data_IF_744818495547
#
_entry.id   IF_744818495547
#
_cell.length_a   1.000
_cell.length_b   1.000
_cell.length_c   1.000
_cell.angle_alpha   90.00
_cell.angle_beta   90.00
_cell.angle_gamma   90.00
#
_symmetry.space_group_name_H-M   'P 1'
#
loop_
_entity.id
_entity.type
_entity.pdbx_description
1 polymer ?
#
# COMPACT_ATOMS: atom_id res chain seq x y z
N UNK A 1 27.31 7.41 4.22
CA UNK A 1 28.63 6.88 5.38
C UNK A 1 28.02 5.69 6.09
N UNK A 2 28.76 5.08 6.38
CA UNK A 2 28.40 3.76 7.79
C UNK A 2 28.43 4.94 8.94
N UNK A 3 27.29 4.99 9.59
CA UNK A 3 27.37 5.43 11.06
C UNK A 3 26.88 4.32 12.00
N UNK A 4 28.06 4.36 12.94
CA UNK A 4 27.66 3.45 14.06
C UNK A 4 26.76 3.81 15.02
N UNK A 5 26.25 2.58 15.52
CA UNK A 5 25.27 2.60 16.25
C UNK A 5 25.68 2.29 17.68
N UNK A 6 25.21 3.18 18.58
CA UNK A 6 25.85 3.46 20.26
C UNK A 6 25.28 3.02 20.80
N UNK A 7 23.88 2.61 20.54
CA UNK A 7 22.69 1.90 21.42
C UNK A 7 21.49 1.27 20.51
N UNK A 8 21.19 -0.08 20.81
CA UNK A 8 20.11 -0.59 20.14
C UNK A 8 19.69 -1.12 20.79
N UNK A 9 18.18 -1.12 21.27
CA UNK A 9 17.35 -2.31 21.97
C UNK A 9 15.45 -2.60 20.83
N UNK A 10 16.15 -3.68 21.24
CA UNK A 10 14.33 -4.62 20.52
C UNK A 10 14.13 -5.33 21.53
N UNK A 11 12.47 -5.24 21.99
CA UNK A 11 11.68 -5.95 22.50
C UNK A 11 10.38 -6.78 21.52
N UNK A 12 10.33 -8.12 22.09
CA UNK A 12 9.06 -8.13 21.02
C UNK A 12 8.67 -9.15 21.96
N UNK A 13 7.22 -9.25 22.40
CA UNK A 13 6.69 -10.19 23.33
C UNK A 13 5.08 -10.46 22.13
N UNK A 14 5.17 -11.96 21.99
CA UNK A 14 3.89 -12.24 21.28
C UNK A 14 2.97 -13.23 22.09
N UNK A 15 1.74 -13.03 22.16
CA UNK A 15 0.90 -14.33 23.16
C UNK A 15 -0.60 -14.22 22.01
N UNK A 16 -1.10 -15.25 22.30
CA UNK A 16 -2.45 -15.33 21.83
C UNK A 16 -3.31 -14.21 21.54
N UNK A 17 -3.62 -13.29 22.65
CA UNK A 17 -4.13 -12.05 22.31
C UNK A 17 -3.22 -10.79 22.27
N UNK A 18 -2.39 -10.64 22.51
CA UNK A 18 -1.87 -9.19 22.42
C UNK A 18 -0.25 -9.93 21.91
N UNK A 19 0.36 -8.74 21.18
CA UNK A 19 1.74 -8.29 20.72
C UNK A 19 2.09 -7.25 21.35
N UNK A 20 3.32 -7.30 21.32
CA UNK A 20 3.80 -6.15 21.65
C UNK A 20 5.51 -6.16 21.24
N UNK A 21 5.70 -4.72 20.36
CA UNK A 21 6.54 -4.78 19.99
C UNK A 21 7.56 -3.60 20.05
N UNK A 22 8.84 -3.02 20.62
CA UNK A 22 9.68 -1.67 20.65
C UNK A 22 11.13 -1.84 20.43
N UNK A 23 11.30 -1.44 19.35
CA UNK A 23 12.75 -0.91 19.05
C UNK A 23 13.25 0.80 19.34
N UNK A 24 14.35 1.01 20.08
CA UNK A 24 15.09 2.06 20.23
C UNK A 24 16.39 1.74 19.73
N UNK A 25 16.84 2.98 18.72
CA UNK A 25 18.36 2.72 18.55
C UNK A 25 18.87 4.46 18.38
N UNK A 26 20.17 4.49 18.54
CA UNK A 26 21.18 5.70 19.15
C UNK A 26 21.95 5.72 18.27
N UNK A 27 22.10 6.96 16.64
CA UNK A 27 23.67 6.63 16.22
C UNK A 27 24.73 7.97 16.99
N UNK A 28 26.15 7.20 17.21
CA UNK A 28 26.64 7.84 17.14
C UNK A 28 26.84 8.86 16.49
N UNK A 29 27.40 10.39 17.50
CA UNK A 29 27.83 11.86 16.84
C UNK A 29 29.50 11.50 16.19
N UNK A 30 29.67 11.64 15.50
CA UNK A 30 30.67 11.84 14.14
C UNK A 30 31.21 12.90 13.76
N UNK A 31 32.45 13.22 14.00
CA UNK A 31 33.23 14.22 13.60
C UNK A 31 32.42 15.67 12.96
N UNK A 32 31.17 15.50 12.01
CA UNK A 32 30.71 16.65 12.17
C UNK A 32 29.15 16.45 11.55
N UNK A 33 29.12 15.05 12.17
CA UNK A 33 27.31 14.62 11.47
C UNK A 33 26.75 14.35 13.34
N UNK A 34 26.19 14.88 13.67
CA UNK A 34 25.06 14.22 14.98
C UNK A 34 24.59 12.95 14.54
N UNK A 35 24.46 12.52 15.07
CA UNK A 35 23.79 10.78 15.25
C UNK A 35 21.99 10.90 15.22
N UNK A 36 21.24 9.97 15.03
CA UNK A 36 19.85 10.19 14.62
C UNK A 36 19.29 8.98 15.92
N UNK A 37 18.48 9.34 16.30
CA UNK A 37 17.17 8.68 17.23
C UNK A 37 16.26 7.98 16.61
N UNK A 38 15.89 6.82 17.06
CA UNK A 38 14.86 6.21 15.91
C UNK A 38 13.78 5.04 17.52
N UNK A 39 12.90 5.75 17.71
CA UNK A 39 11.98 5.09 18.53
C UNK A 39 10.79 4.00 17.88
N UNK A 40 10.72 3.32 17.90
CA UNK A 40 9.37 2.41 17.25
C UNK A 40 8.10 1.81 18.45
N UNK A 41 7.04 1.48 18.39
CA UNK A 41 6.28 0.96 19.25
C UNK A 41 4.96 0.51 18.61
N UNK A 42 4.97 -0.72 18.31
CA UNK A 42 3.90 -1.36 18.06
C UNK A 42 2.94 -2.14 19.20
N UNK A 43 1.88 -1.90 18.80
CA UNK A 43 0.79 -2.89 20.05
C UNK A 43 -0.35 -3.81 18.69
N UNK A 44 -0.40 -4.83 19.11
CA UNK A 44 -1.68 -5.56 18.94
C UNK A 44 -2.41 -6.28 19.30
N UNK A 45 -3.41 -5.99 19.45
CA UNK A 45 -4.90 -7.12 20.31
C UNK A 45 -5.27 -7.91 19.24
N UNK A 46 -5.52 -9.20 19.41
CA UNK A 46 -6.00 -10.36 18.46
C UNK A 46 -7.39 -11.00 19.36
N UNK A 47 -8.33 -10.77 18.61
CA UNK A 47 -9.53 -11.98 19.17
C UNK A 47 -9.79 -12.06 17.53
N UNK A 48 -11.05 -13.42 17.63
CA UNK A 48 -11.34 -14.10 17.09
C UNK A 48 -11.68 -14.02 15.62
N UNK A 49 -12.66 -12.69 15.56
CA UNK A 49 -12.67 -12.23 14.20
C UNK A 49 -12.22 -10.44 13.87
N UNK A 50 -11.14 -10.18 15.20
CA UNK A 50 -10.61 -8.63 14.69
C UNK A 50 -9.71 -8.71 15.75
N UNK A 51 -8.99 -7.99 14.68
CA UNK A 51 -7.50 -7.22 15.40
C UNK A 51 -7.54 -6.09 15.08
N UNK A 52 -6.98 -5.40 16.04
CA UNK A 52 -6.90 -3.34 16.68
C UNK A 52 -5.22 -3.87 16.67
N UNK A 53 -5.16 -2.81 16.27
CA UNK A 53 -3.27 -2.16 16.16
C UNK A 53 -2.97 -0.94 16.29
N UNK A 54 -2.16 -0.78 16.75
CA UNK A 54 -1.07 0.75 16.99
C UNK A 54 0.14 1.18 16.53
N UNK A 55 0.95 1.66 15.99
CA UNK A 55 1.97 1.66 15.58
C UNK A 55 2.32 3.12 15.97
N UNK A 56 3.41 3.47 16.86
CA UNK A 56 3.94 4.55 16.68
C UNK A 56 5.45 4.72 16.66
N UNK A 57 5.84 5.79 15.77
CA UNK A 57 7.12 6.23 15.97
C UNK A 57 7.68 7.34 15.88
N UNK A 58 8.99 7.53 16.24
CA UNK A 58 9.55 8.86 16.65
C UNK A 58 10.94 8.48 16.16
N UNK A 59 11.37 9.83 15.09
CA UNK A 59 13.03 9.88 14.65
C UNK A 59 13.05 11.43 14.50
N UNK A 60 14.24 11.39 15.22
CA UNK A 60 15.27 12.72 15.47
C UNK A 60 16.41 12.62 14.77
N UNK A 61 16.69 13.94 13.73
CA UNK A 61 17.51 13.98 12.71
C UNK A 61 18.03 15.59 13.12
N UNK A 62 19.12 15.76 13.88
CA UNK A 62 19.76 16.93 14.09
C UNK A 62 19.96 17.71 13.32
N UNK A 63 21.10 16.99 12.02
CA UNK A 63 21.63 17.23 11.10
C UNK A 63 20.88 18.11 10.28
N UNK A 64 19.44 17.88 9.93
CA UNK A 64 18.62 18.15 8.90
C UNK A 64 17.54 18.61 9.56
N UNK A 65 17.51 19.33 10.92
CA UNK A 65 16.39 19.94 11.76
C UNK A 65 14.85 19.34 11.85
N UNK A 66 15.14 18.17 12.01
CA UNK A 66 13.90 17.40 11.14
C UNK A 66 13.47 16.44 12.50
N UNK A 67 12.28 16.50 13.22
CA UNK A 67 11.59 15.78 13.99
C UNK A 67 10.53 15.05 13.32
N UNK A 68 10.38 13.72 13.22
CA UNK A 68 9.38 12.95 12.74
C UNK A 68 8.78 12.50 13.57
N UNK A 69 7.20 12.75 13.74
CA UNK A 69 6.45 11.46 15.02
C UNK A 69 5.60 11.42 14.09
N UNK A 70 5.08 9.48 13.77
CA UNK A 70 4.09 9.13 13.01
C UNK A 70 3.18 8.23 13.86
N UNK A 71 1.91 8.13 14.09
CA UNK A 71 0.84 7.26 14.50
C UNK A 71 0.32 6.62 13.62
N UNK A 72 -0.16 5.73 13.70
CA UNK A 72 -1.27 5.11 12.56
C UNK A 72 -1.74 3.96 13.92
N UNK A 73 -3.37 4.16 13.80
CA UNK A 73 -4.41 3.03 13.80
C UNK A 73 -4.69 1.83 12.86
N UNK A 74 -4.49 0.52 13.50
CA UNK A 74 -5.32 -0.04 12.22
C UNK A 74 -5.91 -1.62 12.56
N UNK A 75 -6.88 -1.98 11.69
CA UNK A 75 -7.44 -3.01 12.28
C UNK A 75 -8.04 -3.87 11.13
N UNK A 76 -8.17 -5.29 11.07
CA UNK A 76 -8.55 -6.38 10.30
C UNK A 76 -9.71 -6.90 10.88
N UNK A 77 -10.93 -6.92 10.61
CA UNK A 77 -12.55 -7.69 10.52
C UNK A 77 -12.47 -8.99 9.53
N UNK A 78 -12.44 -10.09 10.07
CA UNK A 78 -12.81 -11.39 9.14
C UNK A 78 -14.53 -12.05 10.18
N UNK A 79 -15.65 -11.32 9.22
CA UNK A 79 -16.52 -11.87 10.17
C UNK A 79 -16.86 -13.33 9.47
N UNK A 80 -16.46 -13.41 8.50
CA UNK A 80 -16.29 -15.18 7.97
C UNK A 80 -15.51 -15.47 7.21
N UNK A 81 -15.03 -16.90 6.82
CA UNK A 81 -13.38 -17.10 5.93
C UNK A 81 -13.71 -16.15 4.28
N UNK A 82 -14.57 -15.77 4.07
CA UNK A 82 -14.85 -15.27 2.87
C UNK A 82 -15.01 -13.84 2.78
N UNK A 83 -14.87 -13.45 3.82
CA UNK A 83 -15.16 -11.66 3.76
C UNK A 83 -13.82 -11.08 4.49
N UNK A 84 -13.13 -9.81 4.47
CA UNK A 84 -12.32 -9.32 5.18
C UNK A 84 -11.93 -7.83 5.34
N UNK A 85 -12.33 -7.46 5.94
CA UNK A 85 -12.56 -5.83 6.13
C UNK A 85 -11.38 -5.46 7.09
N UNK A 86 -10.50 -4.45 6.27
CA UNK A 86 -9.21 -3.73 7.03
C UNK A 86 -9.05 -2.41 6.77
N UNK A 87 -8.20 -1.80 7.61
CA UNK A 87 -8.57 -0.22 7.78
C UNK A 87 -7.15 0.36 8.52
N UNK A 88 -6.80 1.40 8.06
CA UNK A 88 -5.61 2.27 9.01
C UNK A 88 -6.07 3.70 8.94
N UNK A 89 -6.11 4.57 10.02
CA UNK A 89 -5.76 5.89 9.66
C UNK A 89 -4.34 6.19 10.63
N UNK A 90 -3.77 7.13 9.48
CA UNK A 90 -2.59 7.62 9.92
C UNK A 90 -2.40 9.25 10.20
N UNK A 91 -1.46 9.83 11.27
CA UNK A 91 -1.08 11.19 11.23
C UNK A 91 0.27 11.00 11.69
N UNK A 92 0.99 11.71 10.48
CA UNK A 92 2.48 12.20 10.91
C UNK A 92 2.10 13.66 10.79
N UNK A 93 3.59 13.83 11.70
CA UNK A 93 3.77 15.42 12.27
C UNK A 93 5.31 15.68 12.28
N UNK A 94 5.51 16.15 10.97
CA UNK A 94 7.02 16.44 10.90
C UNK A 94 7.03 17.84 11.10
N UNK A 95 7.88 18.05 12.33
CA UNK A 95 8.47 19.38 13.57
C UNK A 95 7.21 20.22 13.43
N UNK A 96 6.74 20.90 12.46
CA UNK A 96 4.97 21.64 13.40
C UNK A 96 4.13 21.64 12.33
N UNK A 97 4.01 20.64 10.96
CA UNK A 97 3.50 20.27 9.92
C UNK A 97 2.69 18.46 10.68
N UNK A 98 1.37 18.49 10.73
CA UNK A 98 0.42 17.38 10.40
C UNK A 98 0.15 17.24 9.12
N UNK A 99 -0.26 15.93 9.01
CA UNK A 99 -0.18 15.26 7.80
C UNK A 99 -1.33 14.13 8.31
N UNK A 100 -2.23 13.81 7.48
CA UNK A 100 -3.49 12.52 7.65
C UNK A 100 -3.74 11.53 6.75
N UNK A 101 -3.74 10.75 7.09
CA UNK A 101 -4.13 9.47 5.84
C UNK A 101 -5.30 8.37 6.08
N UNK A 102 -5.87 7.97 5.04
CA UNK A 102 -6.72 6.96 5.72
C UNK A 102 -6.72 5.82 4.25
N UNK A 103 -6.97 4.32 5.23
CA UNK A 103 -7.14 3.49 3.84
C UNK A 103 -8.39 2.77 4.76
N UNK A 104 -9.23 2.07 3.64
CA UNK A 104 -9.69 1.00 3.86
C UNK A 104 -9.76 0.17 2.69
N UNK A 105 -9.62 -1.42 3.28
CA UNK A 105 -9.73 -2.10 2.32
C UNK A 105 -11.05 -3.18 2.43
N UNK A 106 -11.27 -3.80 1.28
CA UNK A 106 -12.52 -5.01 1.44
C UNK A 106 -12.23 -6.20 0.72
N UNK A 107 -12.30 -7.19 0.65
CA UNK A 107 -11.99 -8.09 -0.02
C UNK A 107 -13.38 -9.63 0.34
N UNK A 108 -13.67 -9.74 -0.81
CA UNK A 108 -14.79 -10.74 -0.73
C UNK A 108 -14.81 -12.26 -1.42
N UNK A 109 -14.32 -13.05 -0.94
CA UNK A 109 -14.40 -14.44 -1.88
C UNK A 109 -15.50 -15.32 -1.73
N UNK A 110 -16.40 -15.54 -2.30
CA UNK A 110 -17.98 -16.04 -1.64
C UNK A 110 -17.81 -17.45 -2.27
N UNK A 111 -16.52 -17.82 -3.49
CA UNK A 111 -16.19 -18.99 -3.52
C UNK A 111 -14.73 -19.16 -4.39
N UNK A 112 -14.75 -20.25 -4.42
CA UNK A 112 -12.88 -20.44 -5.02
C UNK A 112 -13.07 -20.01 -5.92
N UNK A 113 -14.07 -19.55 -7.13
CA UNK A 113 -14.22 -19.30 -8.75
C UNK A 113 -14.10 -17.83 -8.73
N UNK A 114 -15.05 -16.85 -7.21
CA UNK A 114 -14.94 -15.91 -7.50
C UNK A 114 -14.59 -14.50 -6.42
N UNK A 115 -13.73 -13.99 -6.34
CA UNK A 115 -12.63 -13.00 -5.97
C UNK A 115 -12.92 -11.69 -6.11
N UNK A 116 -13.80 -10.72 -5.11
CA UNK A 116 -13.64 -9.01 -5.29
C UNK A 116 -13.18 -8.51 -4.09
N UNK A 117 -12.28 -7.79 -4.54
CA UNK A 117 -11.24 -6.71 -3.98
C UNK A 117 -11.66 -5.37 -4.08
N UNK A 118 -11.61 -4.15 -3.08
CA UNK A 118 -11.87 -2.81 -3.54
C UNK A 118 -10.82 -2.26 -1.82
N UNK A 119 -10.36 -0.92 -2.57
CA UNK A 119 -9.47 -0.18 -1.54
C UNK A 119 -9.80 1.29 -1.93
N UNK A 120 -9.93 2.01 -0.64
CA UNK A 120 -9.88 3.47 -0.33
C UNK A 120 -9.02 4.08 -0.03
N UNK A 121 -8.50 4.76 -0.06
CA UNK A 121 -7.11 5.78 -0.21
C UNK A 121 -7.57 6.85 0.22
N UNK A 122 -7.06 7.79 1.57
CA UNK A 122 -6.80 9.23 1.14
C UNK A 122 -5.41 9.28 2.03
N UNK A 123 -5.13 10.47 1.30
CA UNK A 123 -3.31 11.20 2.29
C UNK A 123 -3.54 12.23 1.36
N UNK A 124 -3.64 13.22 2.46
CA UNK A 124 -3.12 14.82 2.49
C UNK A 124 -1.62 15.09 2.11
N UNK A 125 -1.48 16.38 1.61
CA UNK A 125 -0.22 17.15 0.83
C UNK A 125 -0.02 17.00 1.99
N UNK A 126 0.45 16.73 3.25
CA UNK A 126 1.06 17.09 4.27
C UNK A 126 1.31 15.93 5.00
N UNK A 127 1.27 14.65 4.59
CA UNK A 127 1.51 13.75 5.02
C UNK A 127 2.72 13.34 4.81
N UNK A 128 3.65 12.50 5.05
CA UNK A 128 5.05 12.29 4.89
C UNK A 128 5.33 11.09 6.30
N UNK A 129 5.63 9.60 5.63
CA UNK A 129 5.99 8.59 6.47
C UNK A 129 7.25 8.47 5.89
N UNK A 130 8.13 8.99 5.50
CA UNK A 130 9.75 8.57 4.92
C UNK A 130 10.66 8.41 6.05
N UNK A 131 10.61 8.85 7.19
CA UNK A 131 11.68 8.49 8.23
C UNK A 131 11.80 7.31 8.29
N UNK A 132 10.85 6.10 9.12
CA UNK A 132 10.78 4.85 8.99
C UNK A 132 9.76 4.33 8.29
N UNK A 133 9.02 4.45 7.43
CA UNK A 133 8.35 4.09 6.58
C UNK A 133 8.23 4.01 5.11
N UNK A 134 7.23 3.91 4.12
CA UNK A 134 7.53 4.45 2.91
C UNK A 134 6.13 4.91 2.07
N UNK A 135 6.22 6.15 1.83
CA UNK A 135 5.04 7.27 0.74
C UNK A 135 5.88 6.58 -0.46
N UNK A 136 4.56 6.29 -1.43
CA UNK A 136 4.78 6.63 -2.82
C UNK A 136 4.49 7.72 -3.29
N UNK A 137 3.50 8.24 -2.41
CA UNK A 137 3.16 9.77 -2.96
C UNK A 137 1.67 10.31 -2.03
N UNK A 138 1.88 11.23 -1.82
CA UNK A 138 0.86 12.30 -0.79
C UNK A 138 -0.09 13.00 -1.89
N UNK A 139 -0.62 13.95 -1.47
CA UNK A 139 -2.11 14.89 -2.23
C UNK A 139 -2.85 13.83 -3.34
N UNK A 140 -3.75 12.60 -2.63
CA UNK A 140 -4.52 11.87 -3.40
C UNK A 140 -5.54 11.20 -2.62
N UNK A 141 -6.96 10.95 -3.14
CA UNK A 141 -7.90 10.32 -3.00
C UNK A 141 -7.69 9.30 -3.91
N UNK A 142 -7.77 8.12 -3.84
CA UNK A 142 -7.63 6.45 -4.41
C UNK A 142 -8.91 5.90 -4.57
N UNK A 143 -9.76 5.74 -5.34
CA UNK A 143 -10.42 4.12 -5.18
C UNK A 143 -10.29 3.21 -6.25
N UNK A 144 -9.69 1.60 -5.74
CA UNK A 144 -9.36 0.64 -6.38
C UNK A 144 -10.05 -0.36 -6.34
N UNK A 145 -10.23 -1.49 -7.65
CA UNK A 145 -10.93 -2.24 -7.34
C UNK A 145 -10.20 -3.52 -8.03
N UNK A 146 -10.07 -4.58 -7.64
CA UNK A 146 -10.18 -6.10 -8.69
C UNK A 146 -10.99 -7.11 -8.45
N UNK A 147 -11.76 -7.64 -9.48
CA UNK A 147 -12.79 -8.19 -9.97
C UNK A 147 -11.99 -9.81 -10.59
N UNK A 148 -12.01 -11.15 -9.70
CA UNK A 148 -11.29 -12.01 -10.35
C UNK A 148 -12.70 -13.31 -10.51
N UNK A 149 -12.53 -13.76 -11.98
CA UNK A 149 -13.37 -14.84 -11.77
C UNK A 149 -12.59 -16.05 -12.48
N UNK A 150 -12.48 -17.01 -11.67
CA UNK A 150 -11.64 -17.89 -12.19
C UNK A 150 -12.92 -19.39 -12.88
N UNK A 151 -12.76 -20.04 -13.95
CA UNK A 151 -13.34 -21.26 -14.20
C UNK A 151 -12.65 -22.18 -14.81
N UNK A 152 -12.54 -23.48 -14.15
CA UNK A 152 -11.85 -24.54 -13.76
C UNK A 152 -12.92 -25.85 -14.27
N UNK A 153 -14.17 -25.66 -14.14
CA UNK A 153 -15.00 -26.80 -14.70
C UNK A 153 -15.74 -26.45 -16.28
N UNK A 154 -14.42 -26.43 -17.19
CA UNK A 154 -14.27 -26.66 -18.75
C UNK A 154 -14.74 -27.82 -19.11
N UNK A 155 -15.79 -28.21 -20.61
CA UNK A 155 -15.82 -28.95 -21.21
C UNK A 155 -14.87 -29.62 -20.88
N UNK A 156 -14.81 -31.74 -20.89
CA UNK A 156 -14.01 -32.28 -21.80
C UNK A 156 -13.28 -31.81 -22.97
N UNK A 157 -13.97 -31.58 -23.70
CA UNK A 157 -14.08 -31.53 -25.10
C UNK A 157 -13.26 -29.70 -25.58
N UNK A 158 -12.74 -29.22 -24.34
CA UNK A 158 -12.03 -27.66 -24.37
C UNK A 158 -10.26 -28.17 -24.34
N UNK A 159 -9.69 -26.89 -25.14
CA UNK A 159 -8.64 -27.76 -24.71
C UNK A 159 -7.50 -27.10 -23.78
N UNK A 160 -8.81 -25.93 -22.88
CA UNK A 160 -7.94 -25.11 -21.79
C UNK A 160 -8.62 -26.38 -20.87
N UNK A 161 -7.45 -25.66 -19.62
CA UNK A 161 -8.10 -26.70 -18.32
C UNK A 161 -8.31 -25.41 -17.20
N UNK A 162 -7.98 -24.60 -17.47
CA UNK A 162 -8.54 -23.10 -16.95
C UNK A 162 -8.49 -22.21 -17.43
N UNK A 163 -9.07 -21.16 -16.97
CA UNK A 163 -9.74 -19.74 -17.51
C UNK A 163 -9.99 -19.03 -16.43
N UNK A 164 -8.92 -17.50 -16.10
CA UNK A 164 -9.25 -16.86 -15.36
C UNK A 164 -9.48 -15.56 -15.71
N UNK A 165 -10.50 -14.56 -15.43
CA UNK A 165 -10.86 -13.18 -15.82
C UNK A 165 -10.42 -12.38 -14.92
N UNK A 166 -9.53 -11.37 -14.97
CA UNK A 166 -9.35 -10.39 -14.09
C UNK A 166 -9.60 -8.66 -14.19
N UNK A 167 -10.44 -8.02 -13.65
CA UNK A 167 -10.45 -6.67 -14.32
C UNK A 167 -9.92 -5.98 -12.54
N UNK A 168 -9.15 -4.62 -13.05
CA UNK A 168 -8.29 -3.87 -12.48
C UNK A 168 -9.16 -2.87 -12.43
N UNK A 169 -9.12 -1.63 -11.61
CA UNK A 169 -9.46 -0.58 -11.96
C UNK A 169 -8.56 0.70 -10.71
N UNK A 170 -7.91 1.57 -10.89
CA UNK A 170 -8.19 2.94 -9.81
C UNK A 170 -8.52 4.29 -10.80
N UNK A 171 -9.19 4.54 -9.59
CA UNK A 171 -9.69 6.14 -10.17
C UNK A 171 -8.85 6.81 -9.15
N UNK A 172 -8.59 8.27 -9.45
CA UNK A 172 -7.60 8.77 -8.62
C UNK A 172 -8.05 10.27 -9.16
N UNK A 173 -8.10 11.23 -8.09
CA UNK A 173 -7.92 12.61 -7.86
C UNK A 173 -6.54 12.78 -6.77
N UNK A 174 -6.36 14.40 -6.90
CA UNK A 174 -5.95 15.20 -5.78
C UNK A 174 -7.02 15.56 -4.50
N UNK A 175 -6.00 16.17 -3.64
CA UNK A 175 -7.20 16.15 -2.51
C UNK A 175 -8.11 17.38 -2.55
N UNK A 176 -7.66 18.01 -3.51
CA UNK A 176 -8.73 19.43 -4.22
C UNK A 176 -9.68 18.54 -5.64
N UNK A 177 -9.34 17.84 -5.56
CA UNK A 177 -10.59 16.82 -6.76
C UNK A 177 -10.03 17.01 -8.01
N UNK A 178 -8.81 17.43 -8.14
CA UNK A 178 -8.53 17.50 -10.02
C UNK A 178 -8.30 15.97 -10.32
N UNK A 179 -8.42 15.94 -11.50
CA UNK A 179 -8.41 14.84 -11.82
C UNK A 179 -6.55 14.00 -12.04
N UNK A 180 -6.37 13.40 -11.73
CA UNK A 180 -5.34 12.41 -11.92
C UNK A 180 -5.50 11.32 -13.15
N UNK A 181 -4.57 10.14 -13.22
CA UNK A 181 -4.56 9.33 -14.25
C UNK A 181 -5.27 8.19 -13.29
N UNK A 182 -6.27 8.11 -13.90
CA UNK A 182 -7.28 6.76 -14.17
C UNK A 182 -6.62 5.58 -14.40
N UNK A 183 -6.59 4.67 -13.90
CA UNK A 183 -5.97 3.24 -14.82
C UNK A 183 -7.25 1.84 -14.55
N UNK A 184 -7.24 1.42 -15.88
CA UNK A 184 -8.12 -0.09 -16.13
C UNK A 184 -7.76 -0.50 -16.39
N UNK A 185 -7.83 -2.16 -16.50
CA UNK A 185 -7.13 -3.03 -16.99
C UNK A 185 -7.57 -4.29 -17.18
N UNK A 186 -8.00 -5.09 -18.03
CA UNK A 186 -8.36 -6.28 -17.95
C UNK A 186 -7.86 -7.42 -18.76
N UNK A 187 -7.71 -9.02 -18.09
CA UNK A 187 -6.12 -9.76 -18.02
C UNK A 187 -7.45 -11.14 -18.50
N UNK A 188 -6.62 -11.73 -19.76
CA UNK A 188 -7.51 -13.35 -19.74
C UNK A 188 -6.59 -14.04 -19.34
N UNK A 189 -5.74 -14.91 -18.58
CA UNK A 189 -4.96 -16.11 -18.45
C UNK A 189 -6.01 -17.22 -18.66
N UNK A 190 -5.19 -18.00 -19.98
CA UNK A 190 -5.94 -19.24 -20.32
C UNK A 190 -4.60 -20.50 -20.04
N UNK A 191 -4.94 -21.39 -19.08
CA UNK A 191 -4.09 -22.68 -19.18
C UNK A 191 -4.79 -23.90 -20.22
N UNK A 192 -3.95 -24.16 -20.58
CA UNK A 192 -4.35 -25.10 -21.49
C UNK A 192 -3.86 -26.39 -21.03
N UNK A 193 -4.43 -27.47 -21.91
CA UNK A 193 -4.50 -28.94 -21.24
C UNK A 193 -2.90 -29.83 -21.34
N UNK A 194 -1.87 -28.78 -22.38
CA UNK A 194 -1.01 -29.15 -23.11
C UNK A 194 0.16 -28.86 -22.11
N UNK A 195 -0.14 -27.84 -20.69
CA UNK A 195 0.44 -27.40 -19.93
C UNK A 195 1.14 -25.96 -19.88
N UNK A 196 0.95 -25.61 -21.58
CA UNK A 196 1.15 -23.84 -21.47
C UNK A 196 0.27 -23.12 -21.48
N UNK A 197 0.11 -21.75 -21.13
CA UNK A 197 -0.21 -20.80 -21.15
C UNK A 197 -0.15 -19.34 -21.94
N UNK A 198 -1.39 -18.41 -21.65
CA UNK A 198 -1.70 -17.47 -22.61
C UNK A 198 -2.19 -16.65 -21.82
N UNK A 199 -1.69 -15.18 -21.73
CA UNK A 199 -2.05 -14.35 -20.99
C UNK A 199 -2.01 -13.02 -21.66
N UNK A 200 -3.53 -12.62 -22.02
CA UNK A 200 -3.63 -11.47 -22.84
C UNK A 200 -4.10 -10.26 -21.66
N UNK A 201 -3.63 -9.40 -22.14
CA UNK A 201 -4.10 -7.90 -21.30
C UNK A 201 -4.06 -7.13 -21.93
N UNK A 202 -5.11 -6.07 -21.82
CA UNK A 202 -5.24 -4.78 -22.15
C UNK A 202 -5.38 -3.13 -20.65
N UNK A 203 -4.79 -2.33 -21.42
CA UNK A 203 -5.36 -1.56 -20.26
C UNK A 203 -5.23 -0.11 -20.53
N UNK A 204 -6.05 0.41 -20.18
CA UNK A 204 -6.01 2.16 -20.55
C UNK A 204 -6.06 3.06 -19.21
N UNK A 205 -5.90 4.10 -19.57
CA UNK A 205 -5.37 5.46 -18.78
C UNK A 205 -5.76 6.68 -19.09
N UNK A 206 -6.51 7.01 -18.07
CA UNK A 206 -6.85 8.31 -18.29
C UNK A 206 -5.91 9.31 -18.48
N UNK A 207 -5.99 10.34 -19.26
CA UNK A 207 -5.38 11.74 -18.73
C UNK A 207 -5.44 12.60 -17.90
N UNK A 208 -4.93 13.26 -16.78
CA UNK A 208 -4.82 13.86 -15.79
C UNK A 208 -3.29 14.45 -15.65
N UNK A 209 -3.27 14.97 -14.35
CA UNK A 209 -2.31 15.68 -14.00
C UNK A 209 -1.66 15.14 -12.90
N UNK A 210 -0.16 14.71 -12.83
CA UNK A 210 0.65 13.98 -11.83
C UNK A 210 2.02 14.43 -10.76
N UNK A 211 1.70 15.05 -9.35
CA UNK A 211 3.59 15.41 -9.13
C UNK A 211 3.88 14.28 -8.62
N UNK A 212 4.11 12.74 -8.99
CA UNK A 212 4.47 11.70 -8.14
C UNK A 212 6.08 11.64 -7.93
N UNK A 213 6.34 12.36 -9.31
CA UNK A 213 8.01 12.54 -9.53
C UNK A 213 8.35 13.51 -9.16
N UNK A 214 7.73 14.75 -8.91
CA UNK A 214 8.00 16.39 -8.85
C UNK A 214 7.78 17.11 -7.41
N UNK A 215 6.80 15.43 -6.27
CA UNK A 215 6.85 15.73 -5.02
C UNK A 215 8.50 16.70 -4.05
N UNK A 216 9.12 15.75 -4.53
CA UNK A 216 10.61 16.21 -3.76
C UNK A 216 10.90 17.49 -4.37
N UNK A 217 10.28 18.34 -4.76
CA UNK A 217 10.82 20.02 -5.11
C UNK A 217 9.61 20.36 -4.37
N UNK A 218 9.99 22.11 -3.43
CA UNK A 218 9.70 23.10 -2.84
C UNK A 218 8.14 23.22 -3.59
N UNK A 219 7.57 23.38 -5.02
CA UNK A 219 6.54 23.49 -5.45
C UNK A 219 6.09 22.25 -6.00
N UNK A 220 6.48 21.43 -5.81
CA UNK A 220 5.79 19.95 -6.26
C UNK A 220 4.79 19.86 -7.86
N UNK A 221 5.68 20.54 -8.40
CA UNK A 221 4.78 20.98 -9.93
C UNK A 221 4.11 19.93 -10.51
N UNK A 222 2.94 20.08 -10.83
CA UNK A 222 1.76 18.67 -11.85
C UNK A 222 2.98 18.55 -13.02
N UNK A 223 2.68 17.70 -13.40
CA UNK A 223 2.63 17.58 -14.89
C UNK A 223 1.92 16.82 -15.23
N UNK A 224 1.53 17.25 -17.11
CA UNK A 224 -0.05 16.80 -17.68
C UNK A 224 0.74 15.65 -18.01
N UNK A 225 -0.24 14.52 -17.88
CA UNK A 225 -0.02 13.12 -18.48
C UNK A 225 -1.42 13.16 -19.80
N UNK A 226 -0.70 11.98 -20.79
CA UNK A 226 -1.55 12.11 -21.49
C UNK A 226 -2.39 10.68 -21.51
N UNK A 227 -3.23 10.36 -22.13
CA UNK A 227 -4.42 9.44 -21.73
C UNK A 227 -3.06 8.10 -22.70
N UNK A 228 -3.77 6.74 -21.83
CA UNK A 228 -2.88 5.81 -23.16
C UNK A 228 -3.56 4.63 -22.62
N UNK A 229 -3.63 3.60 -24.13
CA UNK A 229 -3.93 2.76 -24.08
C UNK A 229 -2.83 1.44 -24.59
N UNK A 230 -2.75 0.22 -24.45
CA UNK A 230 -2.09 -0.72 -24.63
C UNK A 230 -2.60 -2.65 -24.05
N UNK A 231 -1.86 -3.46 -24.73
CA UNK A 231 -2.05 -4.30 -25.04
C UNK A 231 -0.59 -5.19 -24.33
N UNK A 232 -0.72 -6.54 -23.91
CA UNK A 232 0.53 -7.72 -23.42
C UNK A 232 0.01 -8.58 -23.54
N UNK A 233 0.68 -9.82 -25.14
CA UNK A 233 0.49 -11.22 -24.67
C UNK A 233 1.77 -12.08 -24.21
N UNK A 234 1.77 -12.78 -23.62
CA UNK A 234 2.44 -13.61 -23.06
C UNK A 234 2.37 -15.32 -22.83
N UNK A 235 2.88 -15.48 -24.01
CA UNK A 235 3.16 -17.18 -23.90
C UNK A 235 4.24 -17.66 -23.26
N UNK A 236 3.69 -19.16 -22.51
CA UNK A 236 4.63 -19.50 -21.73
C UNK A 236 4.43 -20.42 -21.78
N UNK A 237 5.75 -21.79 -21.88
CA UNK A 237 5.64 -23.55 -22.13
C UNK A 237 6.61 -24.07 -21.22
#
# INVERSE_FOLDING_TARGET
GTTDIDFALRYIQQTENLDVGFLGASEADENFSQGRDFYALRLRKNSENLTIGYLGTHVDRPVLDREATVHASDFEYKPNENVRVNGALLNSKINNENGYGLRVGFLNNPNKNFSNGMGLYYFDDSIDLSDMGYLWKNDYLMLTGRTQFKNTDLPSSSLSRERNYTLDYALMTDTDWNKEPSSFSMTLDNGFKNFTDLKLKTFFRTSGRDNQITRKYKESPYINMPKGYGYEIQYMN
#
